data_IF_539273716120
#
_entry.id   IF_539273716120
#
_cell.length_a   1.000
_cell.length_b   1.000
_cell.length_c   1.000
_cell.angle_alpha   90.00
_cell.angle_beta   90.00
_cell.angle_gamma   90.00
#
_symmetry.space_group_name_H-M   'P 1'
#
loop_
_entity.id
_entity.type
_entity.pdbx_description
1 polymer ?
#
# COMPACT_ATOMS: atom_id res chain seq x y z
N UNK A 1 19.22 34.77 19.03
CA UNK A 1 19.41 34.38 17.70
C UNK A 1 20.55 33.79 17.47
N UNK A 2 21.13 32.69 16.69
CA UNK A 2 22.03 32.08 16.16
C UNK A 2 22.45 32.25 14.34
N UNK A 3 23.54 33.10 14.23
CA UNK A 3 24.13 33.05 12.74
C UNK A 3 23.66 31.86 11.83
N UNK A 4 23.55 31.57 10.93
CA UNK A 4 23.01 30.98 9.92
C UNK A 4 24.55 30.41 9.58
N UNK A 5 25.43 30.90 9.70
CA UNK A 5 26.96 30.20 8.94
C UNK A 5 27.73 29.17 10.32
N UNK A 6 27.00 29.77 11.78
CA UNK A 6 27.50 28.49 12.73
C UNK A 6 26.45 27.34 12.70
N UNK A 7 25.13 27.42 12.02
CA UNK A 7 24.33 26.26 12.17
C UNK A 7 24.71 25.59 10.81
N UNK A 8 25.62 25.89 10.01
CA UNK A 8 26.38 25.25 8.58
C UNK A 8 27.31 24.99 8.72
N UNK A 9 28.45 25.26 9.64
CA UNK A 9 29.39 24.96 10.36
C UNK A 9 29.13 23.73 11.45
N UNK A 10 27.79 23.61 12.35
CA UNK A 10 27.33 22.64 12.86
C UNK A 10 27.34 21.54 12.53
N UNK A 11 26.56 21.28 10.98
CA UNK A 11 25.91 20.46 10.57
C UNK A 11 27.26 19.89 9.84
N UNK A 12 28.36 20.66 9.63
CA UNK A 12 29.79 20.11 8.76
C UNK A 12 30.23 18.92 9.52
N UNK A 13 30.35 19.39 10.89
CA UNK A 13 31.04 18.64 12.36
C UNK A 13 30.88 17.46 12.34
N UNK A 14 29.50 17.18 12.14
CA UNK A 14 28.88 15.86 12.79
C UNK A 14 28.07 14.79 11.11
N UNK A 15 28.82 14.06 10.42
CA UNK A 15 27.93 13.34 9.50
C UNK A 15 26.86 13.06 9.62
N UNK A 16 26.21 12.50 10.86
CA UNK A 16 25.07 12.15 11.18
C UNK A 16 24.00 13.52 10.87
N UNK A 17 24.57 14.23 11.31
CA UNK A 17 23.34 16.05 11.23
C UNK A 17 23.20 16.33 9.55
N UNK A 18 24.46 15.99 8.52
CA UNK A 18 24.38 16.12 7.38
C UNK A 18 23.06 15.14 7.10
N UNK A 19 23.51 14.04 6.89
CA UNK A 19 22.80 13.31 6.24
C UNK A 19 21.44 13.19 6.56
N UNK A 20 21.25 13.57 7.93
CA UNK A 20 19.50 13.82 8.64
C UNK A 20 18.63 14.90 7.33
N UNK A 21 19.70 16.31 7.57
CA UNK A 21 19.56 17.48 6.91
C UNK A 21 19.25 17.03 5.23
N UNK A 22 20.38 16.85 4.68
CA UNK A 22 20.31 16.32 3.24
C UNK A 22 18.52 15.09 2.87
N UNK A 23 18.53 14.13 3.79
CA UNK A 23 17.65 13.28 3.68
C UNK A 23 16.12 14.07 3.53
N UNK A 24 15.92 15.00 4.90
CA UNK A 24 14.51 15.77 4.82
C UNK A 24 14.70 16.58 3.62
N UNK A 25 15.28 17.01 3.47
CA UNK A 25 15.27 18.12 1.74
C UNK A 25 15.17 17.07 1.12
N UNK A 26 15.38 15.66 0.36
CA UNK A 26 15.03 14.97 -0.35
C UNK A 26 13.67 14.30 -0.32
N UNK A 27 13.32 14.37 1.07
CA UNK A 27 11.87 14.11 1.12
C UNK A 27 10.67 15.01 0.95
N UNK A 28 11.01 16.44 0.11
CA UNK A 28 10.07 17.20 -0.57
C UNK A 28 9.83 16.60 -1.97
N UNK A 29 10.86 16.01 -2.78
CA UNK A 29 10.54 15.42 -3.95
C UNK A 29 10.30 14.02 -4.36
N UNK A 30 9.85 13.37 -2.82
CA UNK A 30 9.18 11.54 -2.66
C UNK A 30 7.54 12.15 -2.35
N UNK A 31 6.81 11.79 -3.51
CA UNK A 31 5.16 11.36 -2.93
C UNK A 31 5.31 10.24 -2.74
N UNK A 32 4.21 10.71 -1.41
CA UNK A 32 3.55 9.41 -0.62
C UNK A 32 2.72 9.11 -1.60
N UNK A 33 2.65 7.61 -1.41
CA UNK A 33 1.76 7.09 -2.14
C UNK A 33 0.72 6.10 -1.51
N UNK A 34 -0.61 6.53 -1.65
CA UNK A 34 -1.74 5.18 -1.15
C UNK A 34 -1.47 4.09 -1.67
N UNK A 35 -1.18 2.92 -1.44
CA UNK A 35 -1.10 1.66 -2.11
C UNK A 35 -2.55 1.13 -1.96
N UNK A 36 -2.52 0.36 -3.66
CA UNK A 36 -4.11 -0.20 -3.86
C UNK A 36 -4.43 -1.86 -2.79
N UNK A 37 -4.98 -1.42 -1.86
CA UNK A 37 -4.99 -2.83 -0.73
C UNK A 37 -6.16 -3.98 -1.22
N UNK A 38 -7.13 -3.17 -2.45
CA UNK A 38 -8.11 -4.17 -2.80
C UNK A 38 -8.05 -4.50 -4.31
N UNK A 39 -8.21 -5.99 -4.64
CA UNK A 39 -8.13 -6.59 -6.14
C UNK A 39 -9.14 -7.32 -6.34
N UNK A 40 -9.70 -7.22 -7.73
CA UNK A 40 -10.55 -8.42 -7.96
C UNK A 40 -10.11 -9.61 -8.37
N UNK A 41 -10.49 -10.65 -8.22
CA UNK A 41 -10.21 -11.66 -8.37
C UNK A 41 -11.08 -12.33 -9.23
N UNK A 42 -12.08 -11.87 -10.11
CA UNK A 42 -12.75 -13.03 -10.90
C UNK A 42 -11.96 -14.25 -11.57
N UNK A 43 -10.70 -13.99 -12.12
CA UNK A 43 -9.72 -15.05 -12.38
C UNK A 43 -8.95 -14.66 -12.66
N UNK A 44 -7.33 -15.60 -12.38
CA UNK A 44 -6.16 -15.32 -12.10
C UNK A 44 -5.86 -14.12 -13.07
N UNK A 45 -5.98 -14.17 -14.33
CA UNK A 45 -5.04 -13.02 -15.07
C UNK A 45 -5.50 -11.66 -14.92
N UNK A 46 -7.03 -11.32 -14.50
CA UNK A 46 -7.33 -10.23 -14.00
C UNK A 46 -6.71 -9.83 -12.86
N UNK A 47 -6.73 -10.81 -11.64
CA UNK A 47 -5.42 -10.90 -10.45
C UNK A 47 -4.00 -10.13 -11.18
N UNK A 48 -3.46 -11.13 -11.92
CA UNK A 48 -2.45 -10.40 -11.90
C UNK A 48 -2.16 -8.98 -13.07
N UNK A 49 -3.21 -8.73 -13.58
CA UNK A 49 -3.37 -7.23 -14.24
C UNK A 49 -3.47 -6.31 -13.73
N UNK A 50 -4.31 -6.47 -12.47
CA UNK A 50 -4.51 -5.26 -10.94
C UNK A 50 -3.31 -5.33 -10.44
N UNK A 51 -2.62 -6.71 -10.05
CA UNK A 51 -1.00 -6.82 -9.25
C UNK A 51 -0.11 -5.90 -9.82
N UNK A 52 -0.20 -6.17 -11.00
CA UNK A 52 1.27 -5.79 -12.18
C UNK A 52 0.96 -4.10 -12.03
N UNK A 53 -0.62 -3.42 -12.15
CA UNK A 53 -0.55 -1.79 -11.95
C UNK A 53 -0.36 -1.53 -10.69
N UNK A 54 -0.78 -2.40 -9.85
CA UNK A 54 -0.16 -1.61 -8.09
C UNK A 54 1.13 -1.84 -7.96
N UNK A 55 1.97 -2.72 -8.03
CA UNK A 55 3.23 -3.00 -7.81
C UNK A 55 4.22 -1.40 -8.50
N UNK A 56 3.91 -1.13 -9.86
CA UNK A 56 4.52 0.24 -10.38
C UNK A 56 4.39 1.37 -9.51
N UNK A 57 3.58 1.74 -8.88
CA UNK A 57 4.24 3.04 -7.93
C UNK A 57 4.80 2.46 -6.74
N UNK A 58 4.32 0.91 -6.13
CA UNK A 58 5.24 1.09 -4.87
C UNK A 58 6.32 0.80 -5.29
N UNK A 59 6.74 0.25 -6.33
CA UNK A 59 8.66 -0.19 -6.59
C UNK A 59 9.38 0.95 -6.84
N UNK A 60 8.25 2.11 -7.34
CA UNK A 60 9.04 3.78 -7.71
C UNK A 60 9.09 4.23 -5.83
N UNK A 61 8.57 4.06 -5.16
CA UNK A 61 8.14 4.59 -4.01
C UNK A 61 9.55 4.17 -3.21
N UNK A 62 9.74 2.66 -3.33
CA UNK A 62 10.32 1.21 -2.70
C UNK A 62 12.03 1.66 -2.95
N UNK A 63 12.43 2.08 -4.33
CA UNK A 63 13.71 2.60 -4.58
C UNK A 63 13.91 3.88 -4.06
N UNK A 64 12.67 5.07 -3.55
CA UNK A 64 13.41 6.39 -2.88
C UNK A 64 13.61 6.20 -1.94
N UNK A 65 12.77 5.20 -0.85
CA UNK A 65 13.21 4.90 0.73
C UNK A 65 14.64 4.22 0.75
N UNK A 66 14.01 3.59 -0.30
CA UNK A 66 15.92 2.85 -0.10
C UNK A 66 17.20 3.89 -0.60
N UNK A 67 17.05 5.17 -1.23
CA UNK A 67 17.97 6.08 -1.43
C UNK A 67 18.02 6.69 -0.16
N UNK A 68 17.17 7.18 0.70
CA UNK A 68 16.92 7.63 1.98
C UNK A 68 17.83 6.53 3.40
N UNK A 69 17.59 5.87 3.25
CA UNK A 69 17.85 4.49 4.20
C UNK A 69 18.95 4.61 3.94
N UNK A 70 20.19 4.84 2.06
CA UNK A 70 21.40 4.32 2.39
C UNK A 70 22.16 5.74 2.21
N UNK A 71 21.18 6.96 2.33
CA UNK A 71 21.44 8.66 2.69
C UNK A 71 22.20 8.20 4.52
N UNK A 72 21.17 7.61 5.08
CA UNK A 72 20.71 7.88 6.55
C UNK A 72 22.25 6.73 7.24
N UNK A 73 22.36 5.48 6.48
CA UNK A 73 23.02 4.66 6.90
C UNK A 73 24.83 5.86 6.69
N UNK A 74 25.06 6.33 6.03
CA UNK A 74 26.30 7.01 5.85
C UNK A 74 26.71 7.91 6.95
N UNK A 75 25.64 8.22 7.74
CA UNK A 75 26.07 8.85 8.81
C UNK A 75 25.36 8.34 10.23
N UNK A 76 25.38 7.07 9.80
CA UNK A 76 24.92 6.03 11.21
C UNK A 76 26.27 5.60 12.12
N UNK A 77 27.53 5.66 11.80
CA UNK A 77 28.10 5.59 12.80
C UNK A 77 29.47 7.01 13.75
N UNK A 78 28.51 8.11 13.11
CA UNK A 78 28.92 9.49 13.76
C UNK A 78 27.24 9.53 14.56
N UNK A 79 26.51 8.69 14.84
CA UNK A 79 25.45 9.17 15.54
C UNK A 79 25.80 8.98 17.39
N UNK A 80 26.87 8.32 17.60
CA UNK A 80 27.36 7.93 18.96
C UNK A 80 28.04 9.28 19.49
N UNK A 81 28.31 10.10 18.25
CA UNK A 81 29.13 11.41 18.52
C UNK A 81 28.36 12.83 18.95
N UNK A 82 27.15 12.19 18.61
CA UNK A 82 25.72 13.80 19.13
C UNK A 82 25.75 13.59 20.24
N UNK A 83 26.06 14.88 20.96
CA UNK A 83 25.84 15.38 22.51
C UNK A 83 24.88 16.17 22.66
N UNK A 84 23.97 16.40 21.29
CA UNK A 84 22.59 16.99 21.48
C UNK A 84 21.52 16.17 21.52
N UNK A 85 20.69 15.75 22.62
CA UNK A 85 19.42 14.67 22.73
C UNK A 85 18.43 14.45 21.53
N UNK A 86 18.37 16.42 21.32
CA UNK A 86 17.07 16.46 19.87
C UNK A 86 17.82 15.78 18.57
N UNK A 87 18.88 16.12 18.27
CA UNK A 87 20.09 15.38 17.14
C UNK A 87 20.19 13.76 16.66
N UNK A 88 20.12 13.16 18.51
CA UNK A 88 20.30 11.73 18.63
C UNK A 88 18.78 11.31 18.21
N UNK A 89 17.74 11.86 18.99
CA UNK A 89 16.15 11.38 18.87
C UNK A 89 15.80 11.58 17.22
N UNK A 90 16.07 12.59 16.48
CA UNK A 90 15.95 12.95 14.96
C UNK A 90 16.23 12.03 14.33
N UNK A 91 17.64 11.76 14.18
CA UNK A 91 18.56 10.80 13.54
C UNK A 91 17.88 9.26 13.35
N UNK A 92 17.83 8.74 14.81
CA UNK A 92 16.81 7.72 14.85
C UNK A 92 15.82 7.74 14.82
N UNK A 93 15.02 8.42 14.87
CA UNK A 93 13.52 8.60 14.81
C UNK A 93 13.25 8.47 12.64
N UNK A 94 14.17 9.32 12.47
CA UNK A 94 14.21 9.57 10.97
C UNK A 94 14.64 7.82 10.17
N UNK A 95 15.68 7.31 10.54
CA UNK A 95 16.01 5.67 10.65
C UNK A 95 15.02 5.00 10.70
N UNK A 96 14.45 5.01 11.70
CA UNK A 96 13.62 4.26 12.49
C UNK A 96 11.86 4.20 11.15
N UNK A 97 11.66 5.58 11.23
CA UNK A 97 10.56 5.94 9.88
C UNK A 97 10.94 5.28 8.77
N UNK A 98 12.13 5.61 7.86
CA UNK A 98 12.32 5.06 6.67
C UNK A 98 12.54 4.10 6.31
N UNK A 99 12.96 3.11 7.15
CA UNK A 99 12.97 1.58 8.05
C UNK A 99 11.44 0.81 7.66
N UNK A 100 10.90 1.55 8.19
CA UNK A 100 9.44 1.01 8.48
C UNK A 100 8.56 1.45 7.52
N UNK A 101 8.85 2.88 6.75
CA UNK A 101 8.30 2.66 5.19
C UNK A 101 8.48 1.88 4.22
N UNK A 102 9.73 1.44 4.39
CA UNK A 102 10.71 0.38 3.47
C UNK A 102 10.12 -0.78 3.82
N UNK A 103 10.22 -1.40 4.76
CA UNK A 103 9.64 -2.81 4.97
C UNK A 103 7.71 -2.85 4.59
N UNK A 104 7.44 -1.87 4.61
CA UNK A 104 5.70 -1.82 4.13
C UNK A 104 5.81 -1.86 2.10
N UNK A 105 6.21 -0.79 2.00
CA UNK A 105 6.61 -0.86 0.73
C UNK A 105 7.15 -1.97 0.06
N UNK A 106 8.07 -2.42 0.15
CA UNK A 106 9.09 -3.58 0.08
C UNK A 106 8.14 -4.92 0.03
N UNK A 107 7.77 -4.94 1.63
CA UNK A 107 6.90 -6.24 1.31
C UNK A 107 6.22 -6.32 0.89
N UNK A 108 5.05 -5.04 0.72
CA UNK A 108 3.35 -5.12 -0.11
C UNK A 108 4.24 -5.80 -1.64
N UNK A 109 5.34 -5.38 -2.25
CA UNK A 109 5.64 -5.57 -3.33
C UNK A 109 6.12 -7.19 -3.51
N UNK A 110 6.52 -7.60 -2.47
CA UNK A 110 6.55 -9.07 -2.47
C UNK A 110 6.09 -10.19 -2.48
N UNK A 111 4.52 -9.60 -1.37
CA UNK A 111 3.68 -9.88 -0.98
C UNK A 111 2.76 -10.18 -2.63
N UNK A 112 2.98 -9.23 -3.25
CA UNK A 112 2.13 -9.19 -4.33
C UNK A 112 2.75 -9.95 -5.92
N UNK A 113 4.34 -9.78 -5.44
CA UNK A 113 4.60 -11.06 -6.34
C UNK A 113 4.47 -12.44 -6.26
N UNK A 114 4.38 -12.84 -5.01
CA UNK A 114 4.13 -14.05 -4.51
C UNK A 114 2.60 -14.48 -5.28
N UNK A 115 1.72 -13.62 -4.73
CA UNK A 115 0.39 -13.95 -5.24
C UNK A 115 0.36 -13.88 -7.09
N UNK A 116 1.11 -13.45 -7.11
CA UNK A 116 0.91 -12.62 -9.27
C UNK A 116 1.17 -14.38 -9.86
N UNK A 117 2.25 -14.95 -8.84
CA UNK A 117 3.24 -16.10 -9.31
C UNK A 117 2.42 -17.61 -8.73
N UNK A 118 2.16 -17.66 -8.07
CA UNK A 118 1.41 -18.36 -7.18
C UNK A 118 -0.26 -18.26 -6.61
N UNK A 119 -0.98 -17.54 -7.46
CA UNK A 119 -2.48 -17.38 -6.88
C UNK A 119 -3.15 -18.20 -5.93
N UNK A 120 -3.02 -17.34 -4.78
CA UNK A 120 -3.96 -18.12 -3.29
C UNK A 120 -5.48 -18.55 -4.20
N UNK A 121 -6.04 -19.50 -3.96
CA UNK A 121 -7.60 -20.09 -4.43
C UNK A 121 -8.31 -19.72 -2.76
N UNK A 122 -9.65 -19.35 -3.06
CA UNK A 122 -10.86 -18.61 -2.25
C UNK A 122 -10.92 -20.51 -1.40
N UNK A 123 -11.15 -20.01 0.10
CA UNK A 123 -11.79 -20.80 0.77
C UNK A 123 -12.76 -20.74 1.52
N UNK A 124 -13.22 -19.59 1.52
CA UNK A 124 -14.52 -18.97 1.62
C UNK A 124 -15.58 -19.20 0.29
N UNK A 125 -16.56 -19.64 0.85
CA UNK A 125 -17.90 -19.94 -0.56
C UNK A 125 -18.46 -18.47 -0.30
N UNK A 126 -18.53 -18.01 -1.95
CA UNK A 126 -18.42 -16.68 -2.73
C UNK A 126 -17.90 -15.38 -1.95
N UNK A 127 -16.22 -15.86 -1.88
CA UNK A 127 -15.31 -14.66 -1.70
C UNK A 127 -14.95 -14.89 -3.58
N UNK A 128 -15.25 -13.74 -3.70
CA UNK A 128 -14.16 -13.50 -5.07
C UNK A 128 -13.40 -12.13 -5.38
N UNK A 129 -12.70 -11.55 -4.41
CA UNK A 129 -11.51 -10.40 -4.49
C UNK A 129 -11.29 -10.83 -3.15
N UNK A 130 -9.68 -9.93 -3.10
CA UNK A 130 -8.95 -10.24 -2.24
C UNK A 130 -8.44 -8.61 -1.35
N UNK A 131 -7.95 -8.72 -0.25
CA UNK A 131 -7.92 -7.72 0.26
C UNK A 131 -6.30 -7.39 0.85
N UNK A 132 -5.40 -7.06 1.23
CA UNK A 132 -4.45 -6.90 1.34
C UNK A 132 -4.55 -5.81 2.98
N UNK A 133 -4.01 -6.32 3.98
CA UNK A 133 -4.30 -5.76 5.41
C UNK A 133 -2.88 -6.01 6.23
N UNK A 134 -2.53 -4.76 7.15
CA UNK A 134 -1.05 -4.75 7.89
C UNK A 134 -1.48 -6.36 8.91
N UNK A 135 -0.23 -6.34 8.76
CA UNK A 135 0.01 -7.64 9.82
C UNK A 135 1.46 -7.92 10.16
N UNK A 136 1.22 -8.52 11.97
CA UNK A 136 2.43 -8.69 12.93
C UNK A 136 3.37 -9.57 12.19
N UNK A 137 3.09 -10.25 10.98
CA UNK A 137 3.83 -11.42 10.66
C UNK A 137 4.17 -10.77 9.20
N UNK A 138 5.70 -10.71 9.28
CA UNK A 138 6.45 -10.35 8.39
C UNK A 138 6.50 -10.93 7.69
N UNK A 139 5.53 -11.41 6.29
CA UNK A 139 5.91 -11.41 5.16
C UNK A 139 6.90 -10.94 3.97
N UNK A 140 7.29 -11.78 3.27
CA UNK A 140 8.13 -11.35 1.95
C UNK A 140 9.53 -11.49 1.98
N UNK A 141 9.62 -12.49 2.92
CA UNK A 141 11.35 -12.82 3.08
C UNK A 141 12.37 -12.56 3.86
N UNK A 142 13.85 -12.92 3.60
CA UNK A 142 14.59 -12.15 4.83
C UNK A 142 14.88 -11.18 5.06
N UNK A 143 15.10 -10.21 3.33
CA UNK A 143 15.53 -9.04 3.27
C UNK A 143 14.16 -8.03 4.11
N UNK A 144 12.87 -8.84 3.83
CA UNK A 144 11.87 -7.63 4.11
C UNK A 144 11.83 -7.70 5.86
N UNK A 145 11.92 -9.03 6.70
CA UNK A 145 12.51 -9.15 7.78
C UNK A 145 13.48 -7.96 8.52
N UNK A 146 14.88 -8.03 7.96
CA UNK A 146 15.78 -7.68 8.06
C UNK A 146 15.49 -5.69 8.39
N UNK A 147 14.93 -5.33 7.30
CA UNK A 147 14.34 -3.84 7.64
C UNK A 147 13.57 -3.42 8.12
N UNK A 148 12.55 -4.66 8.49
CA UNK A 148 11.44 -4.10 9.98
C UNK A 148 12.35 -4.31 11.07
N UNK A 149 13.54 -5.45 11.33
CA UNK A 149 13.94 -5.46 12.41
C UNK A 149 15.20 -4.40 12.78
N UNK A 150 15.56 -3.64 11.70
CA UNK A 150 16.21 -2.44 11.68
C UNK A 150 15.33 -1.32 12.14
N UNK A 151 13.88 -0.77 11.51
CA UNK A 151 12.97 -0.35 11.59
C UNK A 151 12.90 -0.28 13.59
N UNK A 152 12.38 -1.39 13.64
CA UNK A 152 11.98 -1.68 15.45
C UNK A 152 13.28 -1.24 16.17
N UNK A 153 14.28 -1.93 16.10
CA UNK A 153 15.52 -1.54 16.48
C UNK A 153 15.67 -0.22 16.83
N UNK A 154 15.35 0.80 15.54
CA UNK A 154 15.51 2.16 15.87
C UNK A 154 14.52 2.51 16.68
N UNK A 155 13.30 2.39 16.41
CA UNK A 155 12.13 3.51 17.02
C UNK A 155 12.16 2.87 18.26
N UNK A 156 12.24 1.67 18.90
CA UNK A 156 12.65 1.24 20.20
C UNK A 156 13.34 2.20 20.91
N UNK A 157 15.14 2.24 20.22
CA UNK A 157 15.58 3.18 21.42
C UNK A 157 15.40 4.47 21.17
N UNK A 158 14.40 5.07 20.17
CA UNK A 158 13.96 6.52 20.50
C UNK A 158 12.81 6.21 21.62
N UNK A 159 12.12 5.62 22.03
CA UNK A 159 11.09 5.09 22.82
C UNK A 159 11.98 5.02 24.31
N UNK A 160 13.34 4.20 24.24
CA UNK A 160 13.52 4.01 25.46
C UNK A 160 14.25 4.95 25.82
N UNK A 161 15.34 5.83 24.93
CA UNK A 161 15.98 6.51 25.45
C UNK A 161 15.41 8.30 25.74
N UNK A 162 14.19 8.54 24.93
CA UNK A 162 13.70 9.70 24.80
C UNK A 162 12.14 9.59 25.23
N UNK A 163 12.08 9.09 26.35
CA UNK A 163 10.66 8.95 26.89
C UNK A 163 10.30 10.27 27.24
N UNK A 164 8.61 10.07 27.02
CA UNK A 164 7.63 11.79 27.79
C UNK A 164 8.19 12.53 26.47
N UNK A 165 8.80 11.95 25.25
CA UNK A 165 9.32 13.13 24.58
C UNK A 165 8.13 13.09 22.83
N UNK A 166 8.18 13.84 22.40
CA UNK A 166 7.33 14.42 20.96
C UNK A 166 8.01 13.29 20.17
N UNK A 167 9.47 12.71 20.30
CA UNK A 167 10.02 11.80 19.12
C UNK A 167 9.65 10.50 19.48
N UNK A 168 9.22 10.33 20.75
CA UNK A 168 8.79 9.01 21.68
C UNK A 168 7.27 8.27 21.06
N UNK A 169 6.80 9.54 21.38
CA UNK A 169 5.15 9.37 20.60
C UNK A 169 5.20 8.95 19.34
N UNK A 170 5.90 9.91 18.64
CA UNK A 170 5.99 9.25 17.02
C UNK A 170 6.41 8.22 16.72
N UNK A 171 7.53 7.36 17.41
CA UNK A 171 8.15 6.37 17.09
C UNK A 171 6.75 5.13 18.06
N UNK A 172 6.19 5.15 18.85
CA UNK A 172 5.21 4.65 19.50
C UNK A 172 4.03 4.10 18.67
N UNK A 173 3.49 5.76 17.64
CA UNK A 173 2.66 5.41 16.79
C UNK A 173 3.29 5.22 15.56
N UNK A 174 4.58 5.09 15.35
CA UNK A 174 4.93 4.12 14.13
C UNK A 174 5.07 2.25 14.37
N UNK A 175 5.37 2.43 15.20
CA UNK A 175 5.18 0.75 16.00
C UNK A 175 3.94 -0.17 16.30
N UNK A 176 3.05 1.08 16.15
CA UNK A 176 1.58 0.67 16.47
C UNK A 176 1.09 0.23 15.02
N UNK A 177 1.90 0.94 14.06
CA UNK A 177 0.92 -0.15 12.65
C UNK A 177 1.92 -1.20 12.36
N UNK A 178 1.32 -2.05 12.06
CA UNK A 178 2.10 -3.56 11.52
C UNK A 178 2.88 -3.02 10.53
N UNK A 179 4.44 -4.08 10.44
CA UNK A 179 5.39 -3.47 9.20
C UNK A 179 5.08 -4.80 8.30
N UNK A 180 4.17 -5.75 8.11
CA UNK A 180 3.80 -6.59 7.70
C UNK A 180 2.72 -6.36 6.83
N UNK A 181 2.30 -7.86 5.72
CA UNK A 181 1.09 -7.79 5.02
C UNK A 181 0.46 -9.21 4.97
N UNK A 182 -0.62 -9.04 4.75
CA UNK A 182 -1.03 -10.75 5.01
C UNK A 182 -2.69 -10.54 3.80
N UNK A 183 -2.88 -11.47 2.89
CA UNK A 183 -4.37 -11.29 2.01
C UNK A 183 -5.29 -11.70 3.15
N UNK A 184 -6.37 -11.33 2.88
CA UNK A 184 -7.90 -12.01 3.43
C UNK A 184 -8.46 -11.81 2.23
N UNK A 185 -9.14 -13.05 1.88
CA UNK A 185 -10.72 -13.02 0.77
C UNK A 185 -11.46 -12.08 1.61
N UNK A 186 -12.12 -11.88 0.72
CA UNK A 186 -14.14 -11.06 1.18
C UNK A 186 -14.53 -10.89 -0.44
N UNK A 187 -16.14 -11.07 -0.02
CA UNK A 187 -16.98 -10.60 -1.16
C UNK A 187 -17.27 -9.17 -1.64
N UNK A 188 -16.66 -9.18 -2.80
CA UNK A 188 -16.78 -7.36 -3.41
C UNK A 188 -18.45 -7.97 -4.11
N UNK A 189 -19.45 -7.25 -3.68
CA UNK A 189 -20.52 -7.28 -4.21
C UNK A 189 -20.51 -6.07 -5.67
N UNK A 190 -20.01 -5.28 -5.81
CA UNK A 190 -19.16 -4.25 -6.81
C UNK A 190 -18.41 -4.89 -7.80
N UNK A 191 -17.69 -5.78 -7.24
CA UNK A 191 -17.00 -6.59 -8.55
C UNK A 191 -17.96 -7.38 -9.38
N UNK A 192 -19.13 -7.87 -8.89
CA UNK A 192 -19.74 -8.50 -9.68
C UNK A 192 -21.04 -7.89 -10.79
N UNK A 193 -20.70 -6.37 -10.43
CA UNK A 193 -22.14 -5.70 -11.17
C UNK A 193 -21.33 -5.25 -12.26
N UNK A 194 -19.74 -5.30 -11.92
CA UNK A 194 -18.68 -4.61 -12.91
C UNK A 194 -18.65 -5.60 -14.29
N UNK A 195 -18.53 -7.05 -13.76
CA UNK A 195 -18.85 -8.31 -14.70
C UNK A 195 -20.04 -8.57 -15.58
N UNK A 196 -21.31 -7.98 -14.91
CA UNK A 196 -22.28 -8.02 -15.42
C UNK A 196 -22.39 -6.86 -16.65
N UNK A 197 -21.47 -6.10 -17.40
CA UNK A 197 -21.47 -4.69 -17.71
C UNK A 197 -20.91 -4.65 -19.09
N UNK A 198 -20.62 -5.72 -19.15
CA UNK A 198 -19.26 -5.84 -20.53
C UNK A 198 -20.06 -5.55 -22.26
N UNK A 199 -21.37 -5.91 -22.20
CA UNK A 199 -22.26 -5.46 -22.85
C UNK A 199 -22.83 -4.59 -23.61
N UNK A 200 -21.80 -3.19 -23.06
CA UNK A 200 -22.86 -2.11 -23.39
C UNK A 200 -23.07 -1.53 -25.20
N UNK A 201 -24.16 -2.57 -25.53
CA UNK A 201 -24.22 -2.45 -26.69
C UNK A 201 -25.98 -1.81 -26.96
N UNK A 202 -25.81 -0.91 -27.15
CA UNK A 202 -27.16 -0.28 -27.30
C UNK A 202 -28.43 -0.91 -27.75
N UNK A 203 -27.68 -1.59 -28.80
CA UNK A 203 -28.36 -2.29 -30.00
C UNK A 203 -29.20 -3.55 -29.27
N UNK A 204 -28.81 -3.68 -28.19
CA UNK A 204 -29.45 -5.39 -27.75
C UNK A 204 -30.24 -5.42 -26.61
N UNK A 205 -30.33 -4.09 -26.00
CA UNK A 205 -32.06 -3.57 -25.18
C UNK A 205 -33.20 -3.34 -26.36
N UNK A 206 -32.32 -2.48 -27.14
CA UNK A 206 -33.61 -2.30 -28.44
C UNK A 206 -34.29 -3.14 -29.10
N UNK A 207 -33.19 -4.60 -29.32
CA UNK A 207 -33.95 -5.55 -29.91
C UNK A 207 -34.59 -6.58 -28.95
N UNK A 208 -34.33 -6.68 -27.43
CA UNK A 208 -35.11 -6.82 -26.64
C UNK A 208 -36.48 -6.74 -26.50
N UNK A 209 -36.62 -5.51 -26.49
CA UNK A 209 -37.79 -4.68 -26.29
C UNK A 209 -38.73 -4.72 -27.59
N UNK A 210 -38.00 -4.85 -28.76
CA UNK A 210 -38.56 -5.01 -30.32
C UNK A 210 -39.32 -6.54 -30.33
N UNK A 211 -38.53 -7.61 -29.50
CA UNK A 211 -39.16 -8.72 -29.28
C UNK A 211 -40.30 -8.86 -28.24
N UNK A 212 -40.54 -8.12 -27.46
CA UNK A 212 -40.93 -8.14 -26.26
C UNK A 212 -42.28 -7.55 -26.74
N UNK A 213 -42.40 -6.51 -28.02
CA UNK A 213 -43.36 -5.64 -28.19
C UNK A 213 -43.87 -6.69 -29.56
N UNK A 214 -43.46 -7.65 -30.14
CA UNK A 214 -43.62 -8.50 -31.30
C UNK A 214 -44.69 -9.66 -30.63
N UNK A 215 -43.80 -10.53 -29.21
CA UNK A 215 -44.65 -11.24 -28.73
C UNK A 215 -46.15 -11.04 -28.08
N UNK A 216 -45.87 -9.43 -27.59
CA UNK A 216 -47.30 -8.82 -27.00
C UNK A 216 -48.16 -8.54 -28.04
N UNK A 217 -47.77 -8.68 -29.15
CA UNK A 217 -48.89 -7.98 -30.39
C UNK A 217 -49.32 -9.61 -31.11
N UNK A 218 -48.86 -10.24 -30.61
CA UNK A 218 -48.39 -11.88 -30.80
C UNK A 218 -49.90 -12.38 -30.03
N UNK A 219 -49.67 -12.34 -28.69
CA UNK A 219 -50.30 -12.62 -27.81
C UNK A 219 -51.88 -11.36 -28.00
N UNK A 220 -51.73 -10.48 -28.17
CA UNK A 220 -53.25 -9.40 -28.02
C UNK A 220 -53.65 -10.13 -29.67
N UNK A 221 -53.25 -10.27 -30.72
CA UNK A 221 -53.88 -11.28 -31.74
C UNK A 221 -54.35 -12.18 -31.86
N UNK A 222 -54.12 -13.03 -30.86
CA UNK A 222 -54.17 -14.44 -30.43
C UNK A 222 -55.76 -14.56 -29.53
N UNK A 223 -55.54 -13.95 -28.52
CA UNK A 223 -56.87 -13.10 -27.97
C UNK A 223 -58.20 -12.76 -28.26
N UNK A 224 -57.59 -11.82 -29.37
CA UNK A 224 -58.95 -11.29 -30.36
C UNK A 224 -59.41 -12.90 -30.97
N UNK A 225 -58.69 -13.38 -31.75
CA UNK A 225 -59.67 -15.02 -32.12
C UNK A 225 -60.29 -15.66 -31.83
N UNK A 226 -60.54 -15.91 -30.43
CA UNK A 226 -61.04 -16.75 -29.88
C UNK A 226 -62.83 -15.89 -29.77
N UNK A 227 -63.34 -16.56 -30.51
CA UNK A 227 -65.03 -16.41 -31.32
C UNK A 227 -65.85 -17.07 -30.25
N UNK A 228 -67.01 -16.60 -29.72
CA UNK A 228 -68.04 -16.75 -28.53
C UNK A 228 -68.55 -18.72 -29.16
N UNK A 229 -68.80 -19.47 -28.63
CA UNK A 229 -69.10 -20.52 -28.89
C UNK A 229 -70.74 -19.68 -29.26
N UNK A 230 -71.41 -20.46 -29.85
CA UNK A 230 -73.10 -20.40 -30.14
C UNK A 230 -73.67 -21.44 -29.17
#
# INVERSE_FOLDING_TARGET
>A
YRPIKFYEEQLASNRAKKVLVNTATSTHQTRVISPQLRFNAPNDNVLRQEITEAQKPAAVYDYRLHQMELMLQEGEKDREKLTTPRWRASFDLAMGRVCALRARAYGYNIVLAEMKSTPKSFQTKGSNAWRLVPSKEIAGGPQVRKVAKKAQEYLTRVIDEHQGTPWAMLAERELGTPLGWEWQEYRDASAAAKNGNGNNNPNLLQLAEEEKKKQMQKKMAEKKRVKPNL
#
